data_IF_808822301686
#
_entry.id   IF_808822301686
#
_cell.length_a   1.000
_cell.length_b   1.000
_cell.length_c   1.000
_cell.angle_alpha   90.00
_cell.angle_beta   90.00
_cell.angle_gamma   90.00
#
_symmetry.space_group_name_H-M   'P 1'
#
loop_
_entity.id
_entity.type
_entity.pdbx_description
1 polymer ?
#
# COMPACT_ATOMS: atom_id res chain seq x y z
N UNK A 1 26.01 7.51 22.77
CA UNK A 1 25.58 6.33 23.87
C UNK A 1 24.45 6.28 23.49
N UNK A 2 24.30 4.75 24.33
CA UNK A 2 22.73 4.42 24.63
C UNK A 2 22.97 2.40 25.15
N UNK A 3 23.97 2.46 26.20
CA UNK A 3 23.68 1.45 26.84
C UNK A 3 23.20 1.00 28.16
N UNK A 4 22.31 0.72 28.17
CA UNK A 4 21.64 0.67 29.63
C UNK A 4 21.10 -0.86 30.27
N UNK A 5 21.53 -1.66 29.53
CA UNK A 5 21.35 -2.82 29.36
C UNK A 5 22.11 -4.28 29.42
N UNK A 6 23.43 -3.70 29.16
CA UNK A 6 24.33 -4.79 28.79
C UNK A 6 24.15 -5.55 27.89
N UNK A 7 23.46 -5.90 27.21
CA UNK A 7 23.05 -6.66 25.82
C UNK A 7 24.38 -6.32 24.79
N UNK A 8 25.18 -7.15 24.42
CA UNK A 8 26.30 -6.61 23.13
C UNK A 8 25.35 -6.88 21.99
N UNK A 9 24.59 -6.35 21.17
CA UNK A 9 24.29 -6.24 20.33
C UNK A 9 25.00 -6.18 19.08
N UNK A 10 25.40 -7.49 18.59
CA UNK A 10 26.86 -7.75 17.72
C UNK A 10 25.70 -6.89 16.22
N UNK A 11 26.44 -6.99 15.34
CA UNK A 11 26.07 -6.37 13.67
C UNK A 11 25.50 -7.52 13.04
N UNK A 12 25.30 -8.81 13.54
CA UNK A 12 25.13 -10.18 13.17
C UNK A 12 23.29 -10.17 13.40
N UNK A 13 23.02 -9.48 15.56
CA UNK A 13 21.71 -9.61 15.61
C UNK A 13 21.05 -8.66 15.16
N UNK A 14 21.70 -7.26 14.32
CA UNK A 14 20.80 -6.09 14.14
C UNK A 14 20.42 -6.66 12.55
N UNK A 15 21.52 -7.67 11.93
CA UNK A 15 21.23 -8.12 10.69
C UNK A 15 19.89 -9.36 10.98
N UNK A 16 20.03 -10.30 12.13
CA UNK A 16 18.85 -10.73 11.88
C UNK A 16 17.73 -10.60 12.95
N UNK A 17 17.74 -9.62 13.14
CA UNK A 17 16.70 -8.72 13.40
C UNK A 17 15.84 -8.03 12.05
N UNK A 18 15.96 -7.29 11.13
CA UNK A 18 16.09 -7.37 10.29
C UNK A 18 15.23 -7.84 9.25
N UNK A 19 16.10 -9.05 9.15
CA UNK A 19 15.51 -10.36 8.19
C UNK A 19 14.59 -11.16 8.74
N UNK A 20 14.26 -11.15 10.18
CA UNK A 20 13.55 -11.40 10.62
C UNK A 20 11.46 -10.47 10.63
N UNK A 21 12.29 -9.02 10.57
CA UNK A 21 10.85 -8.01 10.51
C UNK A 21 10.82 -8.38 8.58
N UNK A 22 11.75 -8.26 7.91
CA UNK A 22 11.33 -8.65 6.25
C UNK A 22 10.78 -9.92 5.76
N UNK A 23 11.11 -11.24 6.75
CA UNK A 23 10.04 -12.40 5.88
C UNK A 23 8.54 -12.54 6.96
N UNK A 24 8.07 -11.38 7.82
CA UNK A 24 6.86 -11.09 8.69
C UNK A 24 6.39 -10.65 7.88
N UNK A 25 7.15 -9.80 7.12
CA UNK A 25 6.27 -8.45 6.24
C UNK A 25 5.84 -8.77 4.86
N UNK A 26 6.33 -9.47 4.19
CA UNK A 26 6.46 -9.81 2.61
C UNK A 26 4.92 -11.18 2.92
N UNK A 27 5.17 -11.77 4.11
CA UNK A 27 4.29 -13.11 4.06
C UNK A 27 3.03 -12.26 4.38
N UNK A 28 2.74 -10.98 5.09
CA UNK A 28 1.38 -10.44 5.56
C UNK A 28 0.93 -9.82 4.28
N UNK A 29 1.45 -9.04 3.79
CA UNK A 29 1.28 -8.22 2.30
C UNK A 29 0.39 -9.20 1.85
N UNK A 30 1.62 -10.69 1.05
CA UNK A 30 1.19 -11.71 0.46
C UNK A 30 -0.07 -11.70 0.37
N UNK A 31 -0.25 -12.53 1.93
CA UNK A 31 -2.03 -13.13 2.67
C UNK A 31 -2.58 -11.92 2.65
N UNK A 32 -2.51 -10.91 2.49
CA UNK A 32 -3.52 -9.72 1.66
C UNK A 32 -4.21 -9.68 0.51
N UNK A 33 -3.08 -9.69 -0.07
CA UNK A 33 -3.43 -10.04 -1.42
C UNK A 33 -3.96 -10.88 -2.20
N UNK A 34 -3.90 -12.11 -1.66
CA UNK A 34 -4.68 -13.16 -1.98
C UNK A 34 -5.85 -13.17 -1.20
N UNK A 35 -6.19 -12.44 0.42
CA UNK A 35 -7.32 -12.46 0.54
C UNK A 35 -8.13 -10.99 -0.16
N UNK A 36 -7.52 -9.94 -1.08
CA UNK A 36 -8.22 -9.03 -1.91
C UNK A 36 -8.75 -10.03 -3.45
N UNK A 37 -8.02 -10.76 -3.81
CA UNK A 37 -8.07 -11.67 -4.95
C UNK A 37 -9.26 -12.28 -4.67
N UNK A 38 -9.10 -13.82 -3.73
CA UNK A 38 -9.42 -14.66 -3.82
C UNK A 38 -11.26 -14.59 -3.10
N UNK A 39 -11.50 -13.73 -1.96
CA UNK A 39 -12.06 -13.67 -0.85
C UNK A 39 -13.10 -11.96 -2.06
N UNK A 40 -12.57 -11.16 -2.58
CA UNK A 40 -12.97 -10.17 -2.60
C UNK A 40 -13.14 -9.93 -4.21
N UNK A 41 -13.12 -10.93 -4.69
CA UNK A 41 -12.59 -10.75 -6.45
C UNK A 41 -12.23 -9.40 -6.76
N UNK A 42 -10.94 -8.66 -6.15
CA UNK A 42 -10.45 -7.03 -6.42
C UNK A 42 -9.17 -7.69 -7.35
N UNK A 43 -9.27 -6.09 -8.09
CA UNK A 43 -8.30 -6.45 -8.86
C UNK A 43 -7.14 -5.48 -8.34
N UNK A 44 -5.97 -6.06 -8.07
CA UNK A 44 -5.23 -5.83 -7.10
C UNK A 44 -3.91 -5.57 -7.62
N UNK A 45 -3.10 -3.89 -7.77
CA UNK A 45 -1.79 -4.20 -8.29
C UNK A 45 -0.83 -3.17 -7.15
N UNK A 46 0.16 -4.01 -7.13
CA UNK A 46 1.55 -3.56 -6.30
C UNK A 46 2.81 -3.29 -6.99
N UNK A 47 3.01 -2.18 -6.66
CA UNK A 47 4.52 -1.38 -7.12
C UNK A 47 5.64 -1.55 -5.93
N UNK A 48 6.73 -1.81 -6.39
CA UNK A 48 8.20 -2.00 -5.75
C UNK A 48 9.25 -1.04 -6.56
N UNK A 49 9.34 -0.76 -5.96
CA UNK A 49 11.26 0.28 -6.16
C UNK A 49 12.40 -0.59 -6.22
N UNK A 50 12.45 -0.92 -7.18
CA UNK A 50 14.56 -1.47 -6.75
C UNK A 50 15.29 -0.69 -6.92
N UNK A 51 15.92 -0.66 -5.66
CA UNK A 51 17.27 0.09 -5.03
C UNK A 51 18.39 -1.16 -5.17
N UNK A 52 19.54 -0.13 -5.56
CA UNK A 52 20.84 -0.98 -5.43
C UNK A 52 21.27 -0.13 -3.82
N UNK A 53 21.58 -1.28 -3.25
CA UNK A 53 22.38 -1.45 -1.83
C UNK A 53 23.76 -2.32 -1.66
N UNK A 54 25.02 -1.63 -1.61
CA UNK A 54 26.29 -2.08 -1.54
C UNK A 54 25.81 -3.09 -2.63
N UNK A 55 25.34 -3.68 -4.22
CA UNK A 55 25.73 -4.14 -4.79
C UNK A 55 24.63 -5.18 -4.97
N UNK A 56 23.67 -4.78 -3.93
CA UNK A 56 22.40 -6.32 -3.69
C UNK A 56 21.29 -5.31 -4.24
N UNK A 57 20.39 -5.49 -5.28
CA UNK A 57 19.29 -5.53 -5.52
C UNK A 57 18.19 -5.61 -4.78
N UNK A 58 17.53 -4.22 -3.88
CA UNK A 58 16.20 -4.64 -3.08
C UNK A 58 15.31 -4.03 -3.80
N UNK A 59 14.02 -5.18 -3.51
CA UNK A 59 12.86 -4.57 -4.18
C UNK A 59 11.99 -4.16 -2.43
N UNK A 60 11.80 -2.67 -2.41
CA UNK A 60 11.41 -1.60 -1.83
C UNK A 60 9.96 -1.39 -2.07
N UNK A 61 8.76 -2.23 -1.27
CA UNK A 61 7.43 -1.68 -1.45
C UNK A 61 6.76 -0.05 -1.54
N UNK A 62 6.30 0.06 -1.99
CA UNK A 62 6.20 1.25 -2.53
C UNK A 62 4.53 1.85 -3.12
N UNK A 63 3.58 1.12 -3.39
CA UNK A 63 2.07 0.87 -3.17
C UNK A 63 1.75 -0.21 -3.73
N UNK A 64 -0.14 -0.08 -2.96
CA UNK A 64 -0.86 -1.29 -3.20
C UNK A 64 -2.14 -0.85 -3.61
N UNK A 65 -2.40 -0.86 -4.64
CA UNK A 65 -3.88 -0.56 -5.44
C UNK A 65 -5.02 -1.89 -5.49
N UNK A 66 -6.24 -1.24 -5.11
CA UNK A 66 -6.86 -2.46 -5.46
C UNK A 66 -8.73 -1.67 -5.45
N UNK A 67 -8.92 -2.17 -6.33
CA UNK A 67 -10.62 -2.12 -6.82
C UNK A 67 -11.14 -3.26 -6.87
N UNK A 68 -12.33 -3.27 -6.57
CA UNK A 68 -13.69 -4.26 -7.10
C UNK A 68 -14.72 -4.36 -8.39
N UNK A 69 -14.76 -5.32 -9.14
CA UNK A 69 -16.01 -4.96 -9.89
C UNK A 69 -17.17 -3.70 -10.05
N UNK A 70 -17.73 -3.98 -8.44
CA UNK A 70 -18.05 -2.68 -8.44
C UNK A 70 -18.29 -0.80 -7.82
N UNK A 71 -17.10 -1.05 -7.72
CA UNK A 71 -16.20 -0.01 -7.74
C UNK A 71 -15.73 0.38 -8.88
N UNK A 72 -15.28 -0.04 -10.22
CA UNK A 72 -15.16 0.49 -11.32
C UNK A 72 -16.40 0.45 -12.10
N UNK A 73 -17.21 -0.24 -11.92
CA UNK A 73 -18.68 0.40 -12.16
C UNK A 73 -19.32 1.80 -11.36
N UNK A 74 -19.05 2.23 -10.58
CA UNK A 74 -19.31 3.19 -9.87
C UNK A 74 -18.53 4.24 -10.41
N UNK A 75 -17.02 4.54 -10.64
CA UNK A 75 -16.67 5.17 -11.24
C UNK A 75 -16.83 5.07 -13.10
N UNK A 76 -17.27 4.28 -13.76
CA UNK A 76 -17.60 4.95 -15.06
C UNK A 76 -19.35 5.24 -15.22
N UNK A 77 -20.32 5.05 -13.37
CA UNK A 77 -21.48 5.63 -14.25
C UNK A 77 -20.87 7.08 -13.35
N UNK A 78 -20.09 8.00 -12.50
CA UNK A 78 -19.87 9.04 -12.07
C UNK A 78 -18.05 9.66 -12.57
N UNK A 79 -17.71 9.62 -13.38
CA UNK A 79 -16.60 9.84 -13.42
C UNK A 79 -16.01 11.59 -13.14
N UNK A 80 -17.36 12.22 -13.52
CA UNK A 80 -16.93 13.54 -13.27
C UNK A 80 -16.16 14.43 -12.20
N UNK A 81 -16.41 13.57 -11.38
CA UNK A 81 -15.32 14.36 -9.87
C UNK A 81 -15.21 13.10 -8.98
N UNK A 82 -13.74 13.19 -8.65
CA UNK A 82 -12.97 12.30 -7.69
C UNK A 82 -12.56 13.08 -6.45
N UNK A 83 -13.04 12.58 -5.14
CA UNK A 83 -12.31 12.65 -3.95
C UNK A 83 -11.41 12.18 -3.71
N UNK A 84 -10.50 12.41 -3.33
CA UNK A 84 -9.82 11.75 -2.09
C UNK A 84 -9.25 12.07 -1.03
N UNK A 85 -9.32 11.01 -0.23
CA UNK A 85 -8.86 11.08 1.24
C UNK A 85 -7.84 10.72 1.76
N UNK A 86 -7.24 10.99 2.80
CA UNK A 86 -5.66 9.90 3.29
C UNK A 86 -6.30 9.91 4.57
N UNK A 87 -6.49 8.91 5.32
CA UNK A 87 -5.70 8.37 6.52
C UNK A 87 -4.79 7.48 6.91
N UNK A 88 -4.14 7.76 8.29
CA UNK A 88 -2.39 7.42 8.70
C UNK A 88 -2.87 5.84 9.59
N UNK A 89 -3.69 6.18 10.18
CA UNK A 89 -4.05 5.43 11.77
C UNK A 89 -4.48 3.84 11.04
N UNK A 90 -4.46 3.35 10.13
CA UNK A 90 -5.65 2.00 10.66
C UNK A 90 -4.54 1.09 10.29
N UNK A 91 -2.94 1.37 10.06
CA UNK A 91 -1.90 0.25 9.96
C UNK A 91 -0.94 0.54 11.33
N UNK A 92 -0.25 -0.43 11.84
CA UNK A 92 0.78 -0.49 13.26
C UNK A 92 1.75 0.39 12.22
N UNK A 93 1.62 0.66 11.28
CA UNK A 93 2.85 0.84 10.17
C UNK A 93 3.10 2.02 9.84
N UNK A 94 1.85 3.02 10.26
CA UNK A 94 1.25 4.03 9.82
C UNK A 94 1.62 4.72 8.03
N UNK A 95 1.30 3.94 7.26
CA UNK A 95 1.31 3.70 5.84
C UNK A 95 0.15 4.62 5.48
N UNK A 96 0.05 5.68 4.93
CA UNK A 96 -0.75 6.40 4.11
C UNK A 96 -2.00 5.64 3.66
N UNK A 97 -3.46 5.43 4.36
CA UNK A 97 -4.41 4.79 3.22
C UNK A 97 -5.02 6.12 2.25
N UNK A 98 -5.08 5.77 1.10
CA UNK A 98 -5.86 6.62 0.17
C UNK A 98 -7.08 5.76 -0.34
N UNK A 99 -8.13 6.68 0.26
CA UNK A 99 -9.74 6.01 -0.48
C UNK A 99 -10.33 7.26 -1.81
N UNK A 100 -10.43 6.84 -2.68
CA UNK A 100 -10.91 7.27 -3.79
C UNK A 100 -12.26 7.02 -3.89
N UNK A 101 -12.93 8.14 -4.08
CA UNK A 101 -14.31 8.19 -3.69
C UNK A 101 -15.02 9.04 -4.96
N UNK A 102 -16.11 8.57 -5.68
CA UNK A 102 -17.09 9.46 -6.24
C UNK A 102 -18.59 9.96 -5.75
N UNK A 103 -19.08 11.04 -6.36
CA UNK A 103 -20.38 11.25 -5.84
C UNK A 103 -21.82 11.23 -6.71
N UNK A 104 -23.11 9.91 -6.66
CA UNK A 104 -23.84 9.93 -7.61
C UNK A 104 -24.59 11.34 -7.61
N UNK A 105 -25.66 10.75 -8.62
CA UNK A 105 -26.38 12.12 -8.65
C UNK A 105 -27.50 12.54 -7.34
N UNK A 106 -27.35 11.63 -6.28
CA UNK A 106 -28.31 11.95 -5.32
C UNK A 106 -26.92 12.10 -4.39
N UNK A 107 -26.18 12.74 -4.55
CA UNK A 107 -25.01 13.44 -3.18
C UNK A 107 -24.52 11.94 -2.25
N UNK A 108 -24.44 10.65 -2.65
CA UNK A 108 -24.09 9.40 -1.49
C UNK A 108 -22.56 9.28 -2.21
N UNK A 109 -21.72 9.30 -1.25
CA UNK A 109 -20.16 8.74 -1.87
C UNK A 109 -20.15 7.29 -1.85
N UNK A 110 -19.55 6.87 -3.43
CA UNK A 110 -19.30 5.54 -3.34
C UNK A 110 -17.98 5.33 -3.59
N UNK A 111 -16.92 4.53 -2.87
CA UNK A 111 -15.74 4.05 -3.00
C UNK A 111 -15.11 3.45 -4.11
N UNK A 112 -14.54 4.26 -4.82
CA UNK A 112 -13.88 3.64 -6.20
C UNK A 112 -12.70 2.73 -6.46
N UNK A 113 -11.63 3.05 -5.42
CA UNK A 113 -10.26 2.77 -5.05
C UNK A 113 -9.67 2.91 -3.83
N UNK A 114 -8.81 1.96 -2.88
CA UNK A 114 -8.39 2.07 -2.13
C UNK A 114 -6.54 1.76 -2.39
N UNK A 115 -6.26 2.43 -1.97
CA UNK A 115 -4.85 2.70 -2.00
C UNK A 115 -3.61 2.66 -0.96
N UNK A 116 -2.74 1.69 -0.73
CA UNK A 116 -1.74 1.75 0.58
C UNK A 116 -0.94 2.14 -0.13
N UNK A 117 -0.27 3.51 0.43
CA UNK A 117 1.26 3.58 0.21
C UNK A 117 2.10 3.71 0.96
N UNK A 118 3.42 3.76 0.65
CA UNK A 118 5.03 4.05 0.99
C UNK A 118 4.96 5.31 1.62
N UNK A 119 4.48 6.19 0.60
CA UNK A 119 4.92 7.46 0.67
C UNK A 119 4.20 8.17 -0.16
N UNK A 120 3.95 10.02 -0.09
CA UNK A 120 3.41 10.45 -0.48
C UNK A 120 3.77 11.06 -2.12
N UNK A 121 4.99 10.62 -2.38
CA UNK A 121 5.89 11.31 -3.61
C UNK A 121 4.83 11.29 -4.69
N UNK A 122 5.48 12.20 -5.33
CA UNK A 122 4.37 12.62 -6.75
C UNK A 122 4.72 11.33 -7.75
N UNK A 123 5.36 10.26 -7.78
CA UNK A 123 5.53 9.07 -8.54
C UNK A 123 5.19 8.62 -8.05
N UNK A 124 4.57 7.92 -6.46
CA UNK A 124 4.22 6.68 -6.09
C UNK A 124 2.60 7.55 -6.23
N UNK A 125 2.03 8.58 -6.07
CA UNK A 125 0.64 9.19 -6.20
C UNK A 125 0.55 8.83 -8.02
N UNK A 126 1.58 9.03 -8.51
CA UNK A 126 1.16 9.13 -10.01
C UNK A 126 0.30 7.69 -10.35
N UNK A 127 1.02 6.97 -9.88
CA UNK A 127 1.33 5.39 -10.55
C UNK A 127 0.22 4.81 -9.80
N UNK A 128 -0.48 5.38 -8.65
CA UNK A 128 -1.45 4.79 -7.87
C UNK A 128 -3.02 5.33 -9.03
N UNK A 129 -3.05 6.53 -9.56
CA UNK A 129 -4.24 7.43 -10.50
C UNK A 129 -3.77 6.34 -11.44
N UNK A 130 -2.72 6.20 -12.34
CA UNK A 130 -2.97 5.18 -13.63
C UNK A 130 -3.44 4.17 -13.34
N UNK A 131 -3.21 3.26 -12.12
CA UNK A 131 -4.11 1.98 -11.64
C UNK A 131 -5.92 2.34 -11.77
N UNK A 132 -6.10 3.30 -11.66
CA UNK A 132 -7.53 3.62 -10.94
C UNK A 132 -8.21 3.83 -12.88
N UNK A 133 -7.21 4.01 -13.68
CA UNK A 133 -7.82 4.19 -15.25
C UNK A 133 -7.60 2.36 -15.92
N UNK A 134 -7.47 1.43 -14.97
CA UNK A 134 -7.31 -0.05 -15.51
C UNK A 134 -8.11 -0.57 -15.05
#
# INVERSE_FOLDING_TARGET
>A
MLNTKGIHLTAKDVQNFNQNLKAKDDDALNSFVKLLRNKYHATVDVSYEVRDYLGVRKKVFQSLFFTTEKMKQDFAAWPEMIFVDTTYNLFKRKLPLLLLCVRDTMGLAHIIGVGLLANEQKETLRSLFENLKK
#
